data_IF_600090822855
#
_entry.id   IF_600090822855
#
_cell.length_a   1.000
_cell.length_b   1.000
_cell.length_c   1.000
_cell.angle_alpha   90.00
_cell.angle_beta   90.00
_cell.angle_gamma   90.00
#
_symmetry.space_group_name_H-M   'P 1'
#
loop_
_entity.id
_entity.type
_entity.pdbx_description
1 polymer ?
#
# COMPACT_ATOMS: atom_id res chain seq x y z
N UNK A 1 -14.87 21.44 13.91
CA UNK A 1 -13.93 22.24 12.73
C UNK A 1 -12.81 20.93 12.91
N UNK A 2 -12.24 21.17 11.13
CA UNK A 2 -11.43 20.46 10.54
C UNK A 2 -10.18 20.96 10.83
N UNK A 3 -9.31 19.95 11.92
CA UNK A 3 -7.84 20.69 12.43
C UNK A 3 -6.79 20.82 11.86
N UNK A 4 -7.10 20.34 10.76
CA UNK A 4 -6.18 21.02 9.35
C UNK A 4 -4.37 21.30 9.99
N UNK A 5 -3.54 19.65 10.30
CA UNK A 5 -2.64 19.76 11.35
C UNK A 5 -1.67 20.18 10.64
N UNK A 6 -1.57 20.43 9.17
CA UNK A 6 -0.39 20.94 8.53
C UNK A 6 -0.46 21.20 6.44
N UNK A 7 -0.26 22.29 6.32
CA UNK A 7 -0.75 22.59 5.14
C UNK A 7 0.76 22.60 4.08
N UNK A 8 0.94 22.71 2.89
CA UNK A 8 1.72 22.98 2.19
C UNK A 8 1.78 23.42 1.01
N UNK A 9 1.98 24.57 -0.12
CA UNK A 9 1.95 25.09 -1.06
C UNK A 9 2.02 23.75 -2.45
N UNK A 10 0.50 23.95 -3.31
CA UNK A 10 0.17 23.19 -4.35
C UNK A 10 1.01 23.56 -5.49
N UNK A 11 0.55 22.80 -6.39
CA UNK A 11 1.32 23.03 -7.75
C UNK A 11 0.46 24.76 -8.38
N UNK A 12 0.10 25.01 -7.96
CA UNK A 12 -0.29 26.79 -8.28
C UNK A 12 -0.29 27.47 -7.51
N UNK A 13 -0.03 28.56 -7.48
CA UNK A 13 -0.39 29.67 -6.88
C UNK A 13 -1.77 29.55 -5.57
N UNK A 14 -2.66 28.85 -5.97
CA UNK A 14 -3.40 29.18 -5.54
C UNK A 14 -4.14 27.80 -4.70
N UNK A 15 -3.13 26.47 -4.90
CA UNK A 15 -3.47 25.32 -4.78
C UNK A 15 -2.88 25.08 -3.17
N UNK A 16 -3.55 24.28 -2.19
CA UNK A 16 -3.09 24.02 -0.96
C UNK A 16 -2.99 22.96 -0.53
N UNK A 17 -2.07 21.35 -0.67
CA UNK A 17 -2.54 20.36 -0.12
C UNK A 17 -2.59 20.59 1.11
N UNK A 18 -3.23 19.70 2.23
CA UNK A 18 -3.70 19.61 3.56
C UNK A 18 -4.14 18.34 3.82
N UNK A 19 -3.24 17.59 5.03
CA UNK A 19 -3.36 16.37 5.34
C UNK A 19 -4.70 16.31 6.27
N UNK A 20 -5.45 15.03 6.18
CA UNK A 20 -6.62 14.54 7.53
C UNK A 20 -5.95 13.93 8.58
N UNK A 21 -4.98 12.96 7.61
CA UNK A 21 -4.24 11.63 8.62
C UNK A 21 -2.54 12.10 8.67
N UNK A 22 -2.13 12.92 8.24
CA UNK A 22 -0.72 13.13 8.97
C UNK A 22 -0.17 14.27 9.29
N UNK A 23 1.08 14.43 10.29
CA UNK A 23 1.07 15.82 11.04
C UNK A 23 2.46 16.29 10.19
N UNK A 24 2.78 15.95 8.83
CA UNK A 24 4.14 16.42 7.58
C UNK A 24 3.79 15.97 6.55
N UNK A 25 4.00 16.78 6.03
CA UNK A 25 3.27 17.29 4.30
C UNK A 25 4.79 16.81 3.29
N UNK A 26 5.14 15.50 2.40
CA UNK A 26 5.74 14.74 2.08
C UNK A 26 6.56 16.16 0.85
N UNK A 27 7.36 16.13 0.57
CA UNK A 27 8.34 16.70 -0.50
C UNK A 27 7.81 16.41 -2.26
N UNK A 28 7.12 17.21 -2.51
CA UNK A 28 6.27 16.64 -4.09
C UNK A 28 7.16 16.33 -4.93
N UNK A 29 6.76 14.78 -5.68
CA UNK A 29 7.49 14.82 -6.96
C UNK A 29 7.06 15.65 -8.09
N UNK A 30 7.40 16.36 -8.72
CA UNK A 30 7.56 16.90 -9.59
C UNK A 30 7.40 15.91 -11.27
N UNK A 31 6.44 15.77 -11.53
CA UNK A 31 6.33 14.74 -12.90
C UNK A 31 7.04 15.06 -13.55
N UNK A 32 8.36 15.05 -13.48
CA UNK A 32 9.08 14.62 -15.46
C UNK A 32 9.42 13.85 -16.21
N UNK A 33 7.94 13.31 -16.34
CA UNK A 33 7.67 12.30 -17.31
C UNK A 33 8.26 10.96 -17.15
N UNK A 34 9.34 10.73 -16.09
CA UNK A 34 9.51 9.53 -15.31
C UNK A 34 8.57 8.91 -14.19
N UNK A 35 8.40 8.05 -14.40
CA UNK A 35 8.13 7.21 -13.26
C UNK A 35 8.99 5.97 -12.84
N UNK A 36 9.52 6.83 -11.51
CA UNK A 36 10.71 6.32 -10.73
C UNK A 36 10.12 4.63 -9.45
N UNK A 37 10.35 3.78 -9.51
CA UNK A 37 10.27 2.93 -8.78
C UNK A 37 11.41 2.58 -7.57
N UNK A 38 11.60 3.12 -6.95
CA UNK A 38 12.76 2.87 -5.95
C UNK A 38 12.72 1.01 -5.38
N UNK A 39 14.14 1.19 -4.90
CA UNK A 39 14.42 -0.08 -4.55
C UNK A 39 14.15 -0.96 -3.35
N UNK A 40 12.78 -0.18 -2.45
CA UNK A 40 12.32 -0.93 -1.62
C UNK A 40 10.70 -1.17 -2.09
N UNK A 41 10.46 -1.15 -3.63
CA UNK A 41 9.37 -1.24 -4.55
C UNK A 41 8.02 -0.60 -4.35
N UNK A 42 8.51 0.50 -3.60
CA UNK A 42 7.19 1.92 -4.10
C UNK A 42 7.41 2.79 -4.87
N UNK A 43 6.69 3.21 -5.28
CA UNK A 43 6.48 4.57 -6.02
C UNK A 43 7.57 5.79 -5.61
N UNK A 44 8.01 5.97 -4.89
CA UNK A 44 9.15 6.96 -4.07
C UNK A 44 7.85 8.26 -3.99
N UNK A 45 8.29 9.55 -4.11
CA UNK A 45 7.47 10.62 -4.31
C UNK A 45 6.26 10.62 -4.78
N UNK A 46 5.74 9.74 -5.76
CA UNK A 46 4.56 9.34 -6.40
C UNK A 46 3.57 8.35 -5.74
N UNK A 47 4.58 7.41 -4.37
CA UNK A 47 4.17 6.43 -3.78
C UNK A 47 2.53 7.10 -2.55
N UNK A 48 1.49 6.85 -3.26
CA UNK A 48 0.15 7.69 -2.63
C UNK A 48 -0.38 6.80 -0.91
N UNK A 49 0.13 5.87 -0.96
CA UNK A 49 0.02 4.72 0.51
C UNK A 49 0.54 5.54 1.40
N UNK A 50 1.73 6.62 1.22
CA UNK A 50 2.64 7.24 2.97
C UNK A 50 2.47 8.94 2.45
N UNK A 51 1.67 8.92 1.54
CA UNK A 51 0.96 10.73 1.84
C UNK A 51 -0.42 10.90 2.59
N UNK A 52 -0.13 12.21 2.79
CA UNK A 52 -1.87 12.50 3.16
C UNK A 52 -1.97 12.81 1.18
N UNK A 53 -3.42 11.87 1.68
CA UNK A 53 -4.10 11.97 0.58
C UNK A 53 -5.24 13.41 0.68
N UNK A 54 -5.36 13.73 -0.32
CA UNK A 54 -5.89 15.25 -0.79
C UNK A 54 -7.59 14.10 -0.87
N UNK A 55 -8.26 14.99 -0.02
CA UNK A 55 -10.27 14.59 -0.71
C UNK A 55 -9.78 15.61 -1.61
N UNK A 56 -10.10 14.87 -3.25
CA UNK A 56 -10.67 15.18 -4.28
C UNK A 56 -11.96 14.69 -4.48
N UNK A 57 -13.01 15.84 -4.78
CA UNK A 57 -14.43 15.13 -4.95
C UNK A 57 -14.39 14.06 -6.48
N UNK A 58 -13.26 14.58 -7.02
CA UNK A 58 -13.20 13.60 -8.72
C UNK A 58 -12.66 12.97 -8.56
N UNK A 59 -11.77 12.10 -7.58
CA UNK A 59 -10.78 11.06 -7.42
C UNK A 59 -11.56 10.23 -6.43
N UNK A 60 -12.52 10.42 -6.17
CA UNK A 60 -14.00 9.67 -4.24
C UNK A 60 -13.13 7.99 -4.71
N UNK A 61 -13.08 7.86 -5.66
CA UNK A 61 -13.05 6.42 -6.34
C UNK A 61 -11.68 5.48 -5.21
N UNK A 62 -10.57 6.73 -5.05
CA UNK A 62 -9.56 5.80 -5.00
C UNK A 62 -10.11 5.47 -3.04
N UNK A 63 -9.73 4.37 -2.70
CA UNK A 63 -10.01 4.04 -0.87
C UNK A 63 -8.65 4.79 -0.58
N UNK A 64 -9.16 5.33 0.86
CA UNK A 64 -8.19 6.05 1.43
C UNK A 64 -7.35 4.90 2.19
N UNK A 65 -5.79 5.12 2.79
CA UNK A 65 -5.50 4.10 2.93
C UNK A 65 -5.31 4.92 4.77
N UNK A 66 -5.60 4.41 5.64
CA UNK A 66 -5.47 4.84 7.13
C UNK A 66 -3.92 5.55 7.49
N UNK A 67 -4.17 6.10 8.73
CA UNK A 67 -2.89 6.41 9.58
C UNK A 67 -2.48 5.24 10.22
N UNK A 68 -1.21 5.32 10.63
CA UNK A 68 -0.97 4.63 11.68
C UNK A 68 -0.86 5.51 12.78
N UNK A 69 -0.58 5.24 13.89
CA UNK A 69 -1.46 4.34 13.99
C UNK A 69 -3.02 4.85 15.20
N UNK A 70 -3.77 5.08 14.27
CA UNK A 70 -5.25 5.43 14.71
C UNK A 70 -5.61 4.14 15.15
N UNK A 71 -7.15 4.24 16.11
CA UNK A 71 -7.81 3.14 16.14
C UNK A 71 -8.23 2.04 15.54
N UNK A 72 -8.65 2.85 14.17
CA UNK A 72 -9.26 2.05 13.23
C UNK A 72 -8.28 1.33 12.18
N UNK A 73 -7.26 1.83 12.15
CA UNK A 73 -6.28 1.06 11.22
C UNK A 73 -5.57 -0.45 11.85
N UNK A 74 -5.39 -0.83 10.67
CA UNK A 74 -4.82 -2.28 11.13
C UNK A 74 -3.45 -2.36 12.14
N UNK A 75 -3.11 -3.14 13.19
CA UNK A 75 -2.50 -2.79 14.16
C UNK A 75 -0.73 -3.91 13.80
N UNK A 76 -0.93 -4.70 12.58
CA UNK A 76 0.55 -5.40 11.91
C UNK A 76 0.88 -4.32 11.51
N UNK A 77 2.00 -4.64 12.43
CA UNK A 77 2.89 -3.77 11.62
C UNK A 77 3.98 -4.09 10.60
N UNK A 78 3.57 -5.38 10.15
CA UNK A 78 4.01 -5.96 8.58
C UNK A 78 3.51 -4.68 7.65
N UNK A 79 2.82 -4.21 7.78
CA UNK A 79 2.00 -3.61 6.42
C UNK A 79 2.30 -2.25 6.35
N UNK A 80 3.30 -1.30 7.38
CA UNK A 80 3.71 -0.46 7.53
C UNK A 80 5.14 -0.38 7.62
N UNK A 81 6.03 -1.30 7.60
CA UNK A 81 7.81 -1.30 7.57
C UNK A 81 7.82 -1.50 5.96
N UNK A 82 9.21 -0.92 5.48
CA UNK A 82 9.79 -0.76 4.49
C UNK A 82 10.04 -2.35 4.59
N UNK A 83 9.98 -2.96 3.17
CA UNK A 83 10.46 -4.03 2.43
C UNK A 83 11.86 -4.10 2.56
N UNK A 84 13.08 -4.54 2.81
CA UNK A 84 14.60 -4.48 2.81
C UNK A 84 14.90 -5.31 1.60
N UNK A 85 16.08 -5.31 1.23
CA UNK A 85 16.84 -6.32 0.32
C UNK A 85 17.05 -7.62 0.90
N UNK A 86 17.09 -7.19 2.36
CA UNK A 86 17.67 -8.68 2.92
C UNK A 86 16.68 -9.66 3.41
N UNK A 87 15.07 -8.87 2.92
CA UNK A 87 13.86 -9.98 3.44
C UNK A 87 13.10 -10.96 2.28
N UNK A 88 14.39 -10.47 0.63
CA UNK A 88 14.79 -11.61 -0.06
C UNK A 88 15.66 -12.37 0.04
N UNK A 89 14.92 -13.86 -0.10
CA UNK A 89 15.71 -15.02 -0.03
C UNK A 89 16.01 -16.40 -1.93
N UNK A 90 17.54 -15.56 -1.75
CA UNK A 90 18.00 -16.63 -3.31
C UNK A 90 17.17 -18.10 -3.10
N UNK A 91 16.72 -18.44 -3.83
CA UNK A 91 15.77 -19.90 -3.83
C UNK A 91 16.84 -20.59 -5.02
N UNK A 92 17.38 -21.26 -4.85
CA UNK A 92 18.01 -22.64 -5.44
C UNK A 92 17.14 -23.19 -6.49
N UNK A 93 16.48 -22.72 -7.50
CA UNK A 93 15.82 -23.76 -8.09
C UNK A 93 16.06 -24.02 -9.56
N UNK A 94 17.34 -23.73 -9.86
CA UNK A 94 18.10 -24.02 -11.06
C UNK A 94 17.90 -23.13 -12.10
N UNK A 95 17.29 -21.97 -11.57
CA UNK A 95 16.81 -20.89 -12.41
C UNK A 95 18.12 -19.56 -11.68
N UNK A 96 19.17 -18.76 -11.88
CA UNK A 96 20.52 -18.20 -11.42
C UNK A 96 19.41 -17.06 -10.82
N UNK A 97 19.90 -16.42 -9.94
CA UNK A 97 19.36 -14.68 -9.52
C UNK A 97 17.88 -14.67 -8.91
N UNK A 98 17.35 -15.58 -9.18
CA UNK A 98 15.54 -15.83 -8.70
C UNK A 98 15.39 -16.25 -7.05
N UNK A 99 14.17 -15.79 -6.29
CA UNK A 99 14.61 -16.37 -5.09
C UNK A 99 12.87 -15.78 -4.62
N UNK A 100 12.72 -15.67 -3.25
CA UNK A 100 11.20 -15.62 -2.68
C UNK A 100 11.49 -14.62 -1.45
N UNK A 101 10.56 -14.02 -1.11
CA UNK A 101 10.15 -13.36 0.26
C UNK A 101 10.48 -14.58 1.36
N UNK A 102 11.41 -13.46 2.28
CA UNK A 102 11.70 -14.61 3.28
C UNK A 102 10.24 -14.95 4.24
N UNK A 103 9.99 -16.24 4.33
CA UNK A 103 8.61 -16.87 5.15
C UNK A 103 8.31 -16.45 6.13
N UNK A 104 8.67 -16.17 7.26
CA UNK A 104 8.17 -15.17 8.29
C UNK A 104 7.57 -13.93 7.82
N UNK A 105 8.01 -13.36 6.49
CA UNK A 105 7.68 -12.03 6.20
C UNK A 105 6.28 -12.08 4.87
N UNK A 106 7.06 -12.81 4.57
CA UNK A 106 5.25 -13.28 3.60
C UNK A 106 4.58 -13.78 4.57
N UNK A 107 4.18 -15.07 5.97
CA UNK A 107 3.45 -15.31 6.68
C UNK A 107 2.55 -14.02 7.52
N UNK A 108 3.42 -13.26 8.18
CA UNK A 108 3.25 -11.86 8.33
C UNK A 108 1.78 -11.23 7.61
N UNK A 109 2.36 -11.15 6.29
CA UNK A 109 1.67 -10.55 5.33
C UNK A 109 0.19 -10.87 5.10
N UNK A 110 0.38 -12.75 4.60
CA UNK A 110 -0.67 -13.16 4.72
C UNK A 110 -1.85 -13.08 5.38
N UNK A 111 -1.47 -13.63 6.94
CA UNK A 111 -2.43 -13.44 8.10
C UNK A 111 -2.91 -11.90 8.09
N UNK A 112 -1.97 -10.59 7.79
CA UNK A 112 -2.73 -9.43 7.64
C UNK A 112 -3.76 -8.87 6.39
N UNK A 113 -3.27 -9.73 5.35
CA UNK A 113 -4.25 -9.56 4.13
C UNK A 113 -5.98 -10.54 4.82
N UNK A 114 -5.48 -11.59 5.48
CA UNK A 114 -6.73 -12.44 5.88
C UNK A 114 -7.67 -11.46 6.83
N UNK A 115 -6.78 -10.79 7.76
CA UNK A 115 -7.59 -9.92 8.55
C UNK A 115 -8.64 -9.01 7.94
N UNK A 116 -7.70 -8.22 6.96
CA UNK A 116 -8.30 -7.01 6.60
C UNK A 116 -9.57 -7.92 5.27
N UNK A 117 -9.69 -8.95 4.79
CA UNK A 117 -10.92 -9.76 4.00
C UNK A 117 -11.67 -10.03 5.29
N UNK A 118 -11.21 -10.39 6.15
CA UNK A 118 -12.01 -11.05 7.31
C UNK A 118 -13.70 -9.70 7.95
N UNK A 119 -12.84 -8.45 7.93
CA UNK A 119 -13.52 -7.29 8.35
C UNK A 119 -14.18 -7.02 7.28
N UNK A 120 -13.82 -6.78 6.23
CA UNK A 120 -14.79 -6.03 4.92
C UNK A 120 -16.01 -7.00 4.84
N UNK A 121 -15.78 -8.68 5.17
CA UNK A 121 -16.73 -9.79 5.30
C UNK A 121 -17.88 -9.34 5.90
N UNK A 122 -17.25 -9.22 7.24
CA UNK A 122 -17.92 -8.75 8.34
C UNK A 122 -18.93 -7.73 8.33
N UNK A 123 -18.36 -6.54 7.41
CA UNK A 123 -19.39 -5.22 7.08
C UNK A 123 -20.47 -5.50 6.61
N UNK A 124 -20.75 -6.78 5.85
CA UNK A 124 -21.61 -7.19 4.97
C UNK A 124 -22.04 -6.88 3.93
N UNK A 125 -22.96 -7.45 2.83
CA UNK A 125 -23.39 -7.10 1.50
C UNK A 125 -23.90 -5.93 1.10
N UNK A 126 -24.24 -4.80 2.06
CA UNK A 126 -25.08 -3.30 1.49
C UNK A 126 -24.46 -2.47 1.25
N UNK A 127 -23.46 -2.54 1.38
CA UNK A 127 -21.92 -1.10 1.03
C UNK A 127 -21.87 -0.82 -0.34
N UNK A 128 -21.90 0.27 -0.61
CA UNK A 128 -21.40 0.38 -2.25
C UNK A 128 -19.79 0.62 -2.45
N UNK A 129 -19.29 0.10 -1.44
CA UNK A 129 -18.22 -0.47 -1.54
C UNK A 129 -17.94 -1.26 -1.70
N UNK A 130 -18.78 -2.38 -1.55
CA UNK A 130 -18.36 -4.09 -2.13
C UNK A 130 -18.11 -4.51 -3.46
N UNK A 131 -18.15 -3.26 -4.56
CA UNK A 131 -17.57 -3.85 -6.05
C UNK A 131 -15.84 -3.31 -5.72
N UNK A 132 -16.10 -2.69 -5.44
CA UNK A 132 -14.62 -2.22 -4.86
C UNK A 132 -13.90 -3.27 -3.62
N UNK A 133 -14.29 -3.62 -2.73
CA UNK A 133 -13.83 -4.23 -2.27
C UNK A 133 -13.41 -5.85 -2.69
N UNK A 134 -14.78 -5.82 -3.45
CA UNK A 134 -14.32 -7.63 -3.63
C UNK A 134 -13.11 -7.34 -4.88
N UNK A 135 -13.01 -6.40 -5.81
CA UNK A 135 -12.03 -6.44 -6.82
C UNK A 135 -10.73 -5.93 -5.77
N UNK A 136 -10.90 -5.22 -4.99
CA UNK A 136 -9.44 -5.26 -4.58
C UNK A 136 -8.73 -6.77 -3.55
N UNK A 137 -9.99 -7.30 -3.10
CA UNK A 137 -9.79 -9.03 -2.32
C UNK A 137 -9.39 -9.98 -3.83
N UNK A 138 -9.99 -9.74 -4.95
CA UNK A 138 -9.23 -10.45 -5.99
C UNK A 138 -7.37 -9.72 -6.39
N UNK A 139 -7.16 -8.64 -6.47
CA UNK A 139 -5.90 -8.14 -6.76
C UNK A 139 -5.20 -8.74 -5.94
N UNK A 140 -5.77 -9.16 -4.24
CA UNK A 140 -5.20 -8.94 -3.38
C UNK A 140 -4.31 -10.61 -3.45
N UNK A 141 -5.27 -11.33 -3.68
CA UNK A 141 -5.39 -12.73 -3.40
C UNK A 141 -4.40 -13.15 -4.97
N UNK A 142 -4.87 -12.30 -5.93
CA UNK A 142 -3.75 -12.85 -7.14
C UNK A 142 -2.44 -12.54 -6.73
N UNK A 143 -2.04 -11.16 -5.97
CA UNK A 143 -0.50 -10.89 -5.74
C UNK A 143 -0.11 -11.50 -4.86
N UNK A 144 -0.57 -12.21 -3.79
CA UNK A 144 -0.85 -13.27 -2.55
C UNK A 144 0.13 -14.47 -3.30
N UNK A 145 -0.88 -14.84 -4.34
CA UNK A 145 -0.41 -16.44 -5.03
C UNK A 145 1.12 -16.17 -5.78
N UNK A 146 0.89 -14.86 -6.19
CA UNK A 146 2.12 -14.42 -7.28
C UNK A 146 3.05 -14.93 -6.11
N UNK A 147 3.14 -14.04 -5.16
CA UNK A 147 4.38 -13.76 -4.46
C UNK A 147 5.04 -14.92 -3.58
N UNK A 148 4.21 -16.17 -3.36
CA UNK A 148 3.91 -17.49 -2.70
C UNK A 148 4.40 -18.66 -3.49
N UNK A 149 4.34 -18.29 -4.80
CA UNK A 149 4.39 -19.53 -5.41
C UNK A 149 5.43 -18.92 -6.93
N UNK A 150 5.84 -18.09 -7.23
CA UNK A 150 6.60 -17.57 -8.47
C UNK A 150 7.66 -17.07 -7.91
N UNK A 151 9.34 -17.82 -8.34
CA UNK A 151 10.60 -17.12 -7.33
C UNK A 151 10.91 -15.89 -8.60
N UNK A 152 11.32 -14.93 -8.64
CA UNK A 152 11.66 -13.61 -8.89
C UNK A 152 13.02 -13.37 -8.83
N UNK A 153 13.44 -12.02 -9.54
CA UNK A 153 14.52 -11.45 -8.75
C UNK A 153 14.14 -10.16 -7.98
N UNK A 154 15.02 -10.02 -7.15
CA UNK A 154 14.86 -9.45 -5.79
C UNK A 154 13.81 -8.06 -5.73
N UNK A 155 14.16 -7.14 -6.89
CA UNK A 155 13.24 -6.07 -6.92
C UNK A 155 11.57 -6.32 -6.95
N UNK A 156 12.02 -7.75 -8.00
CA UNK A 156 9.98 -7.83 -8.29
C UNK A 156 9.54 -8.53 -6.81
N UNK A 157 10.60 -9.23 -5.97
CA UNK A 157 9.62 -9.33 -4.96
C UNK A 157 9.33 -8.64 -3.99
N UNK A 158 9.98 -7.56 -3.91
CA UNK A 158 10.15 -6.26 -2.64
C UNK A 158 8.61 -5.39 -3.20
N UNK A 159 8.49 -5.48 -5.11
CA UNK A 159 7.54 -4.82 -5.39
C UNK A 159 6.16 -5.66 -5.22
N UNK A 160 6.21 -6.72 -5.27
CA UNK A 160 4.88 -7.20 -4.60
C UNK A 160 4.60 -7.31 -3.46
N UNK A 161 5.41 -7.59 -2.74
CA UNK A 161 5.14 -7.52 -0.68
C UNK A 161 4.83 -6.33 -1.02
N UNK A 162 5.52 -5.09 -1.22
CA UNK A 162 4.91 -3.51 -1.09
C UNK A 162 3.51 -3.30 -1.28
N UNK A 163 3.51 -4.68 -2.69
CA UNK A 163 1.73 -4.18 -3.48
C UNK A 163 0.96 -4.75 -2.78
N UNK A 164 1.41 -5.70 -1.68
CA UNK A 164 0.60 -6.86 -0.78
C UNK A 164 0.22 -5.53 0.66
N UNK A 165 0.88 -5.07 0.96
CA UNK A 165 1.15 -3.79 2.06
C UNK A 165 -0.26 -2.84 1.67
N UNK A 166 0.07 -2.07 0.01
CA UNK A 166 -1.06 -1.48 -0.21
C UNK A 166 -2.25 -1.42 -0.29
N UNK A 167 -2.48 -2.95 -0.92
CA UNK A 167 -4.11 -3.49 -1.25
C UNK A 167 -4.60 -4.09 0.02
N UNK A 168 -3.88 -4.55 1.06
CA UNK A 168 -4.11 -4.52 2.05
C UNK A 168 -5.23 -3.52 2.48
N UNK A 169 -3.41 -2.11 3.35
CA UNK A 169 -4.36 -1.00 3.26
C UNK A 169 -5.54 -0.50 2.98
N UNK A 170 -5.54 -0.49 1.29
CA UNK A 170 -6.82 -0.02 0.93
C UNK A 170 -7.93 -0.88 0.95
N UNK A 171 -8.27 -1.89 1.43
CA UNK A 171 -9.39 -2.42 1.85
C UNK A 171 -9.78 -2.28 3.20
N UNK A 172 -8.93 -1.81 4.15
CA UNK A 172 -8.59 -1.31 5.62
C UNK A 172 -9.60 0.17 5.27
N UNK A 173 -9.52 1.13 3.88
CA UNK A 173 -9.39 1.75 3.94
C UNK A 173 -11.27 2.21 3.44
N UNK A 174 -11.67 0.95 3.10
CA UNK A 174 -13.25 1.08 2.80
C UNK A 174 -14.37 1.07 4.06
#
# INVERSE_FOLDING_TARGET
>A
AFTGIVAAPGFSEESVFTSPNADWVPEFAVAHGEITTYSDGRWGHHEYSRWPQEFDRDDFHIACIPRFPLPNAPLSKVLWVTIQKTDWKLLNCGVLGVGLLHSDLEDMLVDAAQEAIGRLHELGDTGRWRKQGQFLIVCLNHTLDTLRTLPAVQGVIITLAAHVQRLTLEIWGL
#
